data_IF_176879750794
#
_entry.id   IF_176879750794
#
_cell.length_a   1.000
_cell.length_b   1.000
_cell.length_c   1.000
_cell.angle_alpha   90.00
_cell.angle_beta   90.00
_cell.angle_gamma   90.00
#
_symmetry.space_group_name_H-M   'P 1'
#
loop_
_entity.id
_entity.type
_entity.pdbx_description
1 polymer ?
#
# COMPACT_ATOMS: atom_id res chain seq x y z
N UNK A 1 42.43 11.55 52.27
CA UNK A 1 41.70 11.95 50.48
C UNK A 1 40.69 10.79 50.57
N UNK A 2 39.39 11.03 51.34
CA UNK A 2 38.35 10.39 50.91
C UNK A 2 37.67 10.25 49.11
N UNK A 3 38.03 9.20 48.84
CA UNK A 3 36.94 9.09 47.47
C UNK A 3 35.60 8.40 47.75
N UNK A 4 34.98 9.51 47.24
CA UNK A 4 32.92 9.29 46.92
C UNK A 4 33.04 8.09 45.76
N UNK A 5 33.10 6.97 46.51
CA UNK A 5 31.98 5.72 46.03
C UNK A 5 30.97 6.58 45.28
N UNK A 6 30.99 6.45 44.23
CA UNK A 6 29.80 7.00 43.33
C UNK A 6 28.86 5.81 42.83
N UNK A 7 27.51 6.10 43.52
CA UNK A 7 26.68 5.43 43.68
C UNK A 7 26.08 5.24 42.10
N UNK A 8 25.80 3.99 41.78
CA UNK A 8 25.75 3.02 41.12
C UNK A 8 24.68 3.70 40.44
N UNK A 9 24.79 3.79 38.86
CA UNK A 9 23.98 4.08 37.46
C UNK A 9 22.85 2.81 37.56
N UNK A 10 22.17 2.84 38.80
CA UNK A 10 20.69 1.78 38.41
C UNK A 10 19.37 2.33 37.94
N UNK A 11 19.52 3.25 37.07
CA UNK A 11 18.23 4.27 36.20
C UNK A 11 18.55 3.84 34.64
N UNK A 12 19.07 2.85 34.50
CA UNK A 12 18.43 2.10 33.21
C UNK A 12 17.33 1.63 33.51
N UNK A 13 16.21 2.31 33.45
CA UNK A 13 14.86 2.13 33.15
C UNK A 13 14.68 0.54 31.97
N UNK A 14 14.83 -0.27 32.90
CA UNK A 14 14.46 -1.29 32.38
C UNK A 14 12.81 -0.52 32.36
N UNK A 15 12.23 -0.05 30.49
CA UNK A 15 10.74 -0.07 30.74
C UNK A 15 10.17 -1.21 30.96
N UNK A 16 9.80 -2.33 31.74
CA UNK A 16 8.46 -3.40 31.28
C UNK A 16 7.83 -2.87 30.28
N UNK A 17 8.47 -3.64 29.07
CA UNK A 17 7.94 -3.70 27.75
C UNK A 17 6.76 -4.91 28.03
N UNK A 18 5.61 -4.74 28.28
CA UNK A 18 4.37 -5.39 28.80
C UNK A 18 4.25 -6.33 27.21
N UNK A 19 4.19 -7.32 27.73
CA UNK A 19 4.02 -8.54 26.93
C UNK A 19 3.49 -8.94 25.45
N UNK A 20 2.46 -7.63 25.81
CA UNK A 20 1.40 -7.21 24.55
C UNK A 20 1.26 -5.88 24.28
N UNK A 21 1.31 -4.99 23.68
CA UNK A 21 0.31 -4.10 23.33
C UNK A 21 -0.80 -3.91 22.99
N UNK A 22 -1.75 -3.39 23.62
CA UNK A 22 -3.20 -3.13 23.65
C UNK A 22 -3.27 -3.17 21.82
N UNK A 23 -2.64 -2.08 21.10
CA UNK A 23 -2.83 -1.77 20.11
C UNK A 23 -2.24 -2.59 18.99
N UNK A 24 -1.11 -3.68 19.66
CA UNK A 24 -0.56 -4.71 18.41
C UNK A 24 -2.27 -6.10 18.62
N UNK A 25 -2.74 -6.16 19.84
CA UNK A 25 -3.71 -6.97 20.11
C UNK A 25 -4.98 -7.15 18.83
N UNK A 26 -5.74 -5.34 19.16
CA UNK A 26 -6.43 -4.85 18.09
C UNK A 26 -6.13 -4.79 16.35
N UNK A 27 -4.97 -4.12 16.86
CA UNK A 27 -4.14 -4.27 15.58
C UNK A 27 -3.89 -4.99 14.33
N UNK A 28 -3.70 -6.39 15.15
CA UNK A 28 -3.28 -7.58 14.29
C UNK A 28 -4.56 -8.12 13.62
N UNK A 29 -5.92 -7.59 13.69
CA UNK A 29 -7.24 -7.91 13.18
C UNK A 29 -7.10 -7.32 12.04
N UNK A 30 -6.71 -6.47 11.97
CA UNK A 30 -6.91 -5.15 10.61
C UNK A 30 -6.09 -5.27 9.34
N UNK A 31 -6.73 -5.34 8.13
CA UNK A 31 -5.94 -5.45 7.18
C UNK A 31 -4.23 -4.68 7.27
N UNK A 32 -3.48 -5.82 7.37
CA UNK A 32 -1.97 -5.46 7.13
C UNK A 32 -1.57 -4.79 6.11
N UNK A 33 -1.95 -3.33 5.90
CA UNK A 33 -1.13 -2.71 4.37
C UNK A 33 0.22 -2.61 4.63
N UNK A 34 0.89 -3.01 5.59
CA UNK A 34 3.12 -2.85 5.40
C UNK A 34 2.82 -4.37 4.31
N UNK A 35 2.24 -5.35 4.58
CA UNK A 35 2.05 -5.90 3.14
C UNK A 35 2.34 -5.95 1.78
N UNK A 36 1.47 -4.73 2.16
CA UNK A 36 1.39 -4.20 -0.29
C UNK A 36 2.27 -2.89 0.15
N UNK A 37 3.10 -3.91 -1.31
CA UNK A 37 4.27 -2.97 -1.84
C UNK A 37 3.28 -1.74 -2.78
N UNK A 38 4.44 -0.65 -1.71
CA UNK A 38 3.61 1.18 -1.95
C UNK A 38 4.22 1.73 -3.31
N UNK A 39 5.22 0.60 -4.44
CA UNK A 39 4.90 0.39 -5.50
C UNK A 39 3.96 0.31 -6.58
N UNK A 40 3.17 -1.18 -5.76
CA UNK A 40 1.45 -1.09 -6.09
C UNK A 40 0.64 0.50 -6.22
N UNK A 41 0.96 0.65 -5.04
CA UNK A 41 0.29 2.13 -4.71
C UNK A 41 0.62 3.08 -5.75
N UNK A 42 1.55 3.46 -5.81
CA UNK A 42 1.91 4.28 -6.92
C UNK A 42 1.88 4.47 -8.10
N UNK A 43 1.77 2.98 -8.77
CA UNK A 43 1.27 2.31 -10.20
C UNK A 43 -0.40 2.64 -10.19
N UNK A 44 -1.15 2.28 -9.06
CA UNK A 44 -3.10 1.91 -9.23
C UNK A 44 -3.12 3.99 -8.90
N UNK A 45 -2.41 4.60 -8.06
CA UNK A 45 -3.13 5.67 -8.20
C UNK A 45 -2.38 6.60 -9.81
N UNK A 46 -1.39 6.54 -10.19
CA UNK A 46 -1.03 6.79 -11.99
C UNK A 46 -1.91 5.99 -12.83
N UNK A 47 -2.30 4.89 -12.83
CA UNK A 47 -3.34 4.03 -13.76
C UNK A 47 -4.65 5.36 -13.50
N UNK A 48 -5.15 5.55 -11.92
CA UNK A 48 -6.18 6.36 -11.18
C UNK A 48 -5.99 7.83 -11.95
N UNK A 49 -5.23 8.42 -12.30
CA UNK A 49 -4.49 9.64 -12.79
C UNK A 49 -4.70 9.79 -14.11
N UNK A 50 -4.35 8.75 -14.95
CA UNK A 50 -4.91 8.48 -16.15
C UNK A 50 -6.23 7.95 -16.87
N UNK A 51 -7.10 8.03 -16.04
CA UNK A 51 -8.57 7.96 -15.87
C UNK A 51 -9.28 9.02 -15.89
N UNK A 52 -8.62 9.97 -14.81
CA UNK A 52 -8.98 11.26 -14.81
C UNK A 52 -8.84 12.49 -15.47
N UNK A 53 -7.41 12.19 -16.25
CA UNK A 53 -7.35 13.03 -17.80
C UNK A 53 -8.13 12.44 -18.80
N UNK A 54 -8.72 11.24 -18.77
CA UNK A 54 -9.41 10.60 -19.94
C UNK A 54 -10.97 11.08 -19.33
N UNK A 55 -11.68 10.80 -18.59
CA UNK A 55 -12.93 10.91 -18.11
C UNK A 55 -13.45 11.91 -16.61
N UNK A 56 -12.37 12.37 -16.30
CA UNK A 56 -12.33 13.41 -15.06
C UNK A 56 -12.30 12.20 -13.70
N UNK A 57 -12.56 13.18 -12.44
CA UNK A 57 -11.91 12.24 -11.19
C UNK A 57 -13.03 11.68 -10.84
N UNK A 58 -12.69 10.38 -10.46
CA UNK A 58 -13.17 9.68 -9.94
C UNK A 58 -15.22 8.86 -10.77
N UNK A 59 -15.18 9.40 -11.89
CA UNK A 59 -16.02 9.26 -12.55
C UNK A 59 -17.58 8.30 -12.29
N UNK A 60 -16.39 7.26 -12.12
CA UNK A 60 -17.39 5.59 -11.72
C UNK A 60 -17.79 5.72 -10.60
N UNK A 61 -18.01 6.71 -9.85
CA UNK A 61 -18.91 7.30 -8.80
C UNK A 61 -20.35 8.01 -9.38
N UNK A 62 -19.96 8.92 -10.22
CA UNK A 62 -21.42 9.82 -10.53
C UNK A 62 -21.85 9.16 -11.14
N UNK A 63 -21.14 8.20 -12.34
CA UNK A 63 -22.66 7.27 -12.72
C UNK A 63 -21.52 5.71 -12.88
N UNK A 64 -22.43 4.18 -12.15
CA UNK A 64 -22.17 3.60 -12.00
C UNK A 64 -21.62 2.58 -13.34
N UNK A 65 -20.67 2.06 -13.67
CA UNK A 65 -20.23 1.23 -14.36
C UNK A 65 -20.41 -0.29 -14.23
N UNK A 66 -20.92 -0.23 -15.71
CA UNK A 66 -21.42 -2.03 -16.09
C UNK A 66 -20.16 -2.90 -15.80
N UNK A 67 -20.50 -4.26 -14.63
CA UNK A 67 -19.36 -5.37 -14.41
C UNK A 67 -18.67 -5.63 -15.69
N UNK A 68 -19.13 -5.48 -16.51
CA UNK A 68 -18.38 -6.27 -17.87
C UNK A 68 -17.67 -5.77 -18.90
N UNK A 69 -17.65 -4.01 -18.37
CA UNK A 69 -17.04 -3.15 -18.81
C UNK A 69 -15.46 -3.30 -18.24
N UNK A 70 -15.09 -3.45 -16.61
CA UNK A 70 -14.65 -3.77 -16.22
C UNK A 70 -13.51 -4.99 -16.41
N UNK A 71 -14.64 -6.16 -16.39
CA UNK A 71 -14.07 -7.61 -17.07
C UNK A 71 -13.26 -7.26 -17.93
N UNK A 72 -13.68 -6.77 -19.29
CA UNK A 72 -13.52 -6.79 -20.53
C UNK A 72 -11.67 -5.89 -20.51
N UNK A 73 -11.80 -4.99 -19.85
CA UNK A 73 -10.67 -4.00 -19.66
C UNK A 73 -9.56 -4.96 -19.12
N UNK A 74 -9.61 -5.22 -17.96
CA UNK A 74 -9.24 -6.18 -17.01
C UNK A 74 -8.33 -7.35 -17.82
N UNK A 75 -9.05 -8.22 -18.70
CA UNK A 75 -9.06 -9.25 -19.41
C UNK A 75 -7.98 -8.96 -20.82
N UNK A 76 -7.74 -7.47 -21.62
CA UNK A 76 -7.34 -7.11 -21.91
C UNK A 76 -6.11 -6.88 -22.13
N UNK A 77 -5.84 -6.17 -20.91
CA UNK A 77 -4.48 -6.02 -19.89
C UNK A 77 -3.41 -6.77 -19.99
N UNK A 78 -4.36 -8.21 -18.99
CA UNK A 78 -3.85 -9.74 -18.93
C UNK A 78 -3.56 -10.31 -19.94
N UNK A 79 -4.42 -10.28 -20.40
CA UNK A 79 -4.05 -11.17 -21.59
C UNK A 79 -2.53 -10.47 -22.55
N UNK A 80 -2.68 -8.84 -22.72
CA UNK A 80 -0.98 -8.38 -23.43
C UNK A 80 -0.41 -8.65 -22.33
N UNK A 81 -0.38 -8.50 -21.46
CA UNK A 81 0.80 -8.91 -20.39
C UNK A 81 1.19 -10.05 -20.82
N UNK A 82 0.20 -11.23 -20.39
CA UNK A 82 0.85 -12.37 -20.21
C UNK A 82 0.86 -13.11 -21.67
N UNK A 83 -0.22 -12.99 -22.60
CA UNK A 83 0.31 -14.28 -23.81
C UNK A 83 1.00 -12.94 -25.10
N UNK A 84 0.39 -11.76 -25.24
CA UNK A 84 1.31 -10.64 -25.64
C UNK A 84 2.97 -10.54 -25.94
N UNK A 85 3.46 -10.91 -24.07
CA UNK A 85 4.36 -10.34 -23.61
C UNK A 85 4.77 -8.75 -23.31
N UNK A 86 3.23 -8.14 -23.41
CA UNK A 86 3.68 -6.03 -23.38
C UNK A 86 3.25 -6.21 -22.00
N UNK A 87 4.69 -5.39 -21.71
CA UNK A 87 5.10 -4.96 -20.25
C UNK A 87 4.11 -3.46 -19.84
N UNK A 88 4.35 -2.30 -21.08
CA UNK A 88 3.71 -1.31 -20.96
C UNK A 88 2.85 -1.32 -21.71
N UNK A 89 1.51 -0.73 -21.45
CA UNK A 89 0.08 0.10 -22.02
C UNK A 89 0.89 0.80 -23.01
N UNK A 90 0.64 1.02 -24.41
CA UNK A 90 1.16 1.84 -25.64
C UNK A 90 0.05 3.19 -25.64
N UNK A 91 -0.76 3.34 -25.26
CA UNK A 91 -1.63 4.23 -24.81
C UNK A 91 -1.66 5.39 -24.16
N UNK A 92 -1.26 4.58 -22.56
CA UNK A 92 -1.10 5.16 -21.33
C UNK A 92 0.86 5.49 -21.31
N UNK A 93 1.55 4.84 -21.54
CA UNK A 93 2.50 4.20 -21.11
C UNK A 93 2.85 4.01 -19.78
N UNK A 94 2.09 3.20 -19.06
CA UNK A 94 1.77 2.74 -17.89
C UNK A 94 2.01 1.35 -18.17
N UNK A 95 2.44 0.54 -16.84
CA UNK A 95 2.80 -0.98 -16.78
C UNK A 95 1.06 -1.87 -16.68
N UNK A 96 1.04 -2.96 -17.42
CA UNK A 96 -0.51 -3.24 -17.92
C UNK A 96 -0.81 -3.46 -16.51
#
# INVERSE_FOLDING_TARGET
>A
MKLKESKMRDDILIEETKLSNPKDIIGSNKVPYHFWPETATILGAMACMYGNLQYGRTNWRAAGVRASIYYDALRRHMNAWFDAGEDVDPDSGLPH
#
